data_IF_490227730167
#
_entry.id   IF_490227730167
#
_cell.length_a   1.000
_cell.length_b   1.000
_cell.length_c   1.000
_cell.angle_alpha   90.00
_cell.angle_beta   90.00
_cell.angle_gamma   90.00
#
_symmetry.space_group_name_H-M   'P 1'
#
loop_
_entity.id
_entity.type
_entity.pdbx_description
1 polymer ?
#
# COMPACT_ATOMS: atom_id res chain seq x y z
N UNK A 1 28.44 -30.76 -48.74
CA UNK A 1 27.48 -31.81 -48.00
C UNK A 1 27.13 -31.44 -47.14
N UNK A 2 25.28 -31.88 -46.80
CA UNK A 2 24.31 -31.91 -47.45
C UNK A 2 23.63 -30.59 -47.04
N UNK A 3 22.46 -30.24 -47.94
CA UNK A 3 21.62 -29.34 -48.33
C UNK A 3 19.92 -29.65 -48.26
N UNK A 4 18.76 -28.78 -47.76
CA UNK A 4 17.39 -28.89 -48.73
C UNK A 4 17.23 -29.64 -47.72
N UNK A 5 15.42 -30.09 -47.44
CA UNK A 5 14.76 -29.03 -47.78
C UNK A 5 13.25 -28.48 -47.25
N UNK A 6 12.75 -27.57 -47.49
CA UNK A 6 11.29 -27.11 -46.72
C UNK A 6 10.49 -28.09 -47.64
N UNK A 7 9.26 -28.77 -46.74
CA UNK A 7 8.18 -28.28 -47.87
C UNK A 7 6.77 -27.52 -46.98
N UNK A 8 6.08 -26.68 -47.73
CA UNK A 8 4.53 -26.43 -47.62
C UNK A 8 3.68 -27.17 -48.50
N UNK A 9 2.42 -27.34 -47.85
CA UNK A 9 1.38 -27.69 -49.03
C UNK A 9 0.53 -28.60 -48.17
N UNK A 10 -0.65 -28.44 -48.67
CA UNK A 10 -2.20 -27.49 -49.26
C UNK A 10 -2.92 -27.85 -48.89
N UNK A 11 -4.11 -26.94 -48.85
CA UNK A 11 -5.16 -26.80 -48.88
C UNK A 11 -5.93 -27.79 -49.79
N UNK A 12 -6.89 -28.68 -50.08
CA UNK A 12 -8.03 -29.06 -50.86
C UNK A 12 -9.09 -29.60 -50.66
N UNK A 13 -10.01 -28.70 -51.16
CA UNK A 13 -11.39 -28.63 -51.21
C UNK A 13 -12.46 -30.02 -52.05
N UNK A 14 -13.32 -30.32 -51.43
CA UNK A 14 -14.15 -31.16 -52.50
C UNK A 14 -15.42 -31.02 -52.12
N UNK A 15 -16.57 -30.12 -53.08
CA UNK A 15 -17.67 -30.32 -52.77
C UNK A 15 -19.05 -31.55 -53.33
N UNK A 16 -20.11 -31.52 -52.21
CA UNK A 16 -21.25 -31.47 -53.26
C UNK A 16 -21.93 -33.09 -53.86
N UNK A 17 -23.01 -33.09 -53.34
CA UNK A 17 -24.17 -33.21 -54.55
C UNK A 17 -25.50 -34.34 -53.71
N UNK A 18 -26.80 -33.53 -53.63
CA UNK A 18 -27.58 -34.39 -53.95
C UNK A 18 -28.44 -34.82 -52.45
N UNK A 19 -29.47 -34.36 -51.86
CA UNK A 19 -30.96 -34.25 -52.26
C UNK A 19 -31.60 -35.60 -52.33
N UNK A 20 -32.64 -35.46 -51.25
CA UNK A 20 -33.63 -36.76 -50.92
C UNK A 20 -34.69 -36.17 -49.93
N UNK A 21 -35.83 -35.46 -50.60
CA UNK A 21 -36.95 -35.73 -49.89
C UNK A 21 -37.99 -36.93 -49.83
N UNK A 22 -38.61 -37.29 -48.72
CA UNK A 22 -40.25 -37.69 -48.72
C UNK A 22 -40.18 -38.07 -46.95
N UNK A 23 -41.66 -37.31 -46.47
CA UNK A 23 -42.51 -37.69 -46.05
C UNK A 23 -42.38 -39.28 -44.99
N UNK A 24 -42.78 -39.18 -44.11
CA UNK A 24 -43.97 -39.31 -43.67
C UNK A 24 -44.48 -40.08 -43.09
N UNK A 25 -44.63 -40.72 -41.74
CA UNK A 25 -45.75 -41.45 -40.94
C UNK A 25 -45.90 -40.85 -39.59
N UNK A 26 -47.18 -40.84 -39.24
CA UNK A 26 -47.58 -40.12 -37.92
C UNK A 26 -48.42 -41.32 -37.18
N UNK A 27 -47.52 -41.55 -35.91
CA UNK A 27 -47.92 -42.64 -35.22
C UNK A 27 -48.60 -41.41 -33.70
N UNK A 28 -50.07 -41.66 -33.87
CA UNK A 28 -50.86 -41.28 -33.03
C UNK A 28 -51.30 -42.47 -32.02
N UNK A 29 -50.88 -42.09 -30.75
CA UNK A 29 -50.69 -43.23 -29.33
C UNK A 29 -51.58 -42.06 -28.10
N UNK A 30 -53.12 -42.52 -28.30
CA UNK A 30 -54.01 -42.42 -27.29
C UNK A 30 -53.20 -43.09 -26.23
N UNK A 31 -52.94 -42.40 -24.65
CA UNK A 31 -53.17 -42.76 -23.40
C UNK A 31 -54.46 -42.75 -23.10
N UNK A 32 -55.81 -43.58 -22.72
CA UNK A 32 -56.41 -43.14 -21.66
C UNK A 32 -56.32 -43.12 -20.05
N UNK A 33 -57.21 -42.35 -19.19
CA UNK A 33 -57.40 -41.73 -18.37
C UNK A 33 -57.68 -42.53 -17.35
N UNK A 34 -56.49 -43.01 -16.27
CA UNK A 34 -56.89 -44.21 -15.20
C UNK A 34 -56.68 -43.02 -14.10
N UNK A 35 -57.56 -43.09 -13.14
CA UNK A 35 -58.25 -42.55 -11.74
C UNK A 35 -58.37 -43.44 -10.62
N UNK A 36 -56.75 -43.05 -9.74
CA UNK A 36 -57.20 -43.11 -8.15
C UNK A 36 -56.07 -43.86 -7.19
N UNK A 37 -55.69 -43.86 -6.30
CA UNK A 37 -56.08 -42.92 -5.49
C UNK A 37 -54.89 -42.22 -4.68
N UNK A 38 -55.44 -41.09 -3.93
CA UNK A 38 -53.63 -40.83 -3.06
C UNK A 38 -52.72 -41.06 -2.35
N UNK A 39 -51.71 -40.82 -2.70
CA UNK A 39 -50.47 -41.10 -1.61
C UNK A 39 -49.90 -39.85 -1.10
N UNK A 40 -49.97 -39.21 -0.39
CA UNK A 40 -49.43 -37.81 0.10
C UNK A 40 -48.35 -38.42 0.56
N UNK A 41 -46.99 -38.43 0.03
CA UNK A 41 -45.82 -38.65 0.35
C UNK A 41 -45.23 -37.28 0.00
N UNK A 42 -45.43 -36.32 1.39
CA UNK A 42 -44.61 -35.01 1.77
C UNK A 42 -43.21 -35.11 1.50
N UNK A 43 -43.73 -34.35 -0.10
CA UNK A 43 -42.71 -33.48 -0.47
C UNK A 43 -42.20 -32.26 0.62
N UNK A 44 -41.07 -32.45 1.14
CA UNK A 44 -40.81 -31.51 2.14
C UNK A 44 -40.22 -30.31 1.50
N UNK A 45 -41.08 -29.81 1.99
CA UNK A 45 -40.94 -28.10 0.55
C UNK A 45 -38.97 -28.19 1.90
N UNK A 46 -38.03 -28.22 1.22
CA UNK A 46 -36.85 -28.19 1.75
C UNK A 46 -36.92 -26.28 1.55
N UNK A 47 -37.35 -26.06 2.46
CA UNK A 47 -37.71 -24.16 2.67
C UNK A 47 -36.53 -23.91 2.71
N UNK A 48 -35.14 -23.45 1.95
CA UNK A 48 -34.60 -22.88 1.96
C UNK A 48 -34.18 -21.71 2.14
N UNK A 49 -33.74 -21.42 3.15
CA UNK A 49 -34.05 -19.87 4.02
C UNK A 49 -33.22 -18.82 2.78
N UNK A 50 -34.09 -18.22 2.25
CA UNK A 50 -33.70 -16.84 1.35
C UNK A 50 -32.50 -15.84 1.93
N UNK A 51 -31.37 -16.80 1.62
CA UNK A 51 -30.49 -16.11 2.30
C UNK A 51 -30.23 -14.82 1.85
N UNK A 52 -30.27 -13.82 2.74
CA UNK A 52 -29.90 -12.35 2.61
C UNK A 52 -28.76 -12.09 2.06
N UNK A 53 -28.48 -11.76 0.67
CA UNK A 53 -27.28 -11.58 0.41
C UNK A 53 -26.02 -10.76 1.31
N UNK A 54 -26.96 -10.18 2.35
CA UNK A 54 -26.15 -9.52 2.99
C UNK A 54 -25.22 -10.06 4.31
N UNK A 55 -25.63 -11.02 4.40
CA UNK A 55 -25.48 -12.20 5.88
C UNK A 55 -23.18 -12.66 5.13
N UNK A 56 -23.16 -12.99 4.13
CA UNK A 56 -22.38 -13.43 2.87
C UNK A 56 -21.22 -12.50 2.95
N UNK A 57 -21.78 -11.53 3.28
CA UNK A 57 -21.11 -9.72 3.14
C UNK A 57 -20.14 -9.90 4.35
N UNK A 58 -20.72 -10.57 5.81
CA UNK A 58 -19.97 -9.86 6.77
C UNK A 58 -18.61 -11.17 7.27
N UNK A 59 -18.56 -11.93 6.68
CA UNK A 59 -17.71 -13.02 6.61
C UNK A 59 -16.84 -13.01 4.90
N UNK A 60 -17.14 -11.69 4.39
CA UNK A 60 -15.84 -11.56 3.41
C UNK A 60 -14.53 -11.49 3.74
N UNK A 61 -13.89 -11.16 3.49
CA UNK A 61 -12.07 -11.14 3.48
C UNK A 61 -11.70 -9.51 2.53
N UNK A 62 -11.40 -8.99 2.41
CA UNK A 62 -10.80 -7.92 1.92
C UNK A 62 -9.56 -8.56 1.54
N UNK A 63 -8.72 -7.93 0.20
CA UNK A 63 -6.96 -8.35 -0.01
C UNK A 63 -6.53 -7.17 1.49
N UNK A 64 -6.67 -5.96 1.52
CA UNK A 64 -6.24 -5.44 2.41
C UNK A 64 -6.56 -5.80 3.77
N UNK A 65 -7.32 -6.61 4.32
CA UNK A 65 -7.28 -7.13 5.47
C UNK A 65 -6.42 -8.56 5.51
N UNK A 66 -6.14 -8.83 4.06
CA UNK A 66 -5.18 -9.95 4.15
C UNK A 66 -4.20 -9.75 3.77
N UNK A 67 -3.52 -8.83 3.75
CA UNK A 67 -2.49 -8.30 4.06
C UNK A 67 -1.67 -8.01 5.14
N UNK A 68 -2.70 -7.52 6.12
CA UNK A 68 -2.71 -7.45 7.36
C UNK A 68 -1.90 -8.91 8.24
N UNK A 69 -3.01 -9.50 7.93
CA UNK A 69 -3.01 -10.94 8.46
C UNK A 69 -2.03 -11.75 8.19
N UNK A 70 -1.41 -11.71 7.07
CA UNK A 70 -0.76 -13.06 6.09
C UNK A 70 0.53 -13.09 7.19
N UNK A 71 1.12 -12.45 8.36
CA UNK A 71 2.27 -12.78 9.52
C UNK A 71 1.61 -13.91 10.43
N UNK A 72 0.22 -13.43 10.54
CA UNK A 72 0.13 -13.85 11.94
C UNK A 72 -0.49 -15.27 12.39
N UNK A 73 0.16 -15.59 13.48
CA UNK A 73 -0.22 -17.56 14.12
C UNK A 73 -1.13 -17.57 13.82
N UNK A 74 -2.52 -17.29 13.72
CA UNK A 74 -3.87 -17.50 13.99
C UNK A 74 -4.44 -17.19 12.19
N UNK A 75 -3.77 -17.10 11.38
CA UNK A 75 -4.41 -16.71 9.95
C UNK A 75 -4.90 -18.03 9.43
N UNK A 76 -4.28 -19.03 9.27
CA UNK A 76 -4.53 -19.97 8.57
C UNK A 76 -6.13 -20.53 9.01
N UNK A 77 -6.19 -20.23 10.39
CA UNK A 77 -7.86 -21.26 12.01
C UNK A 77 -8.28 -20.07 11.10
N UNK A 78 -8.05 -18.73 10.94
CA UNK A 78 -9.54 -17.45 11.15
C UNK A 78 -9.74 -17.51 9.70
N UNK A 79 -9.08 -17.89 8.59
CA UNK A 79 -9.83 -17.34 7.28
C UNK A 79 -10.45 -18.44 6.36
N UNK A 80 -9.89 -19.95 7.35
CA UNK A 80 -10.11 -21.15 6.72
C UNK A 80 -11.85 -20.64 6.80
N UNK A 81 -12.49 -21.47 5.93
CA UNK A 81 -14.43 -20.87 6.18
C UNK A 81 -14.56 -19.71 5.69
N UNK A 82 -13.80 -18.60 5.82
CA UNK A 82 -14.33 -17.69 5.19
C UNK A 82 -14.40 -17.36 3.48
N UNK A 83 -15.25 -16.27 3.04
CA UNK A 83 -15.38 -16.02 1.77
C UNK A 83 -14.35 -15.13 0.86
N UNK A 84 -14.31 -15.10 -0.36
CA UNK A 84 -13.08 -14.21 -1.01
C UNK A 84 -13.67 -13.76 -2.26
N UNK A 85 -13.89 -12.88 -2.79
CA UNK A 85 -14.21 -11.87 -4.18
C UNK A 85 -12.71 -12.59 -4.89
N UNK A 86 -12.56 -13.41 -5.81
CA UNK A 86 -12.05 -13.50 -6.53
C UNK A 86 -11.67 -13.76 -7.95
N UNK A 87 -10.93 -13.26 -8.56
CA UNK A 87 -11.09 -12.33 -10.53
C UNK A 87 -10.17 -13.82 -11.00
N UNK A 88 -11.18 -14.07 -11.56
CA UNK A 88 -11.35 -15.60 -12.63
C UNK A 88 -10.55 -15.35 -13.63
N UNK A 89 -9.22 -15.97 -13.72
CA UNK A 89 -8.70 -15.42 -15.16
C UNK A 89 -9.42 -16.10 -16.38
N UNK A 90 -9.90 -15.36 -16.49
CA UNK A 90 -10.22 -15.67 -17.76
C UNK A 90 -11.26 -16.77 -18.97
N UNK A 91 -12.66 -16.31 -19.26
CA UNK A 91 -13.12 -16.64 -20.49
C UNK A 91 -13.76 -16.36 -20.73
N UNK A 92 -14.58 -15.59 -22.10
CA UNK A 92 -15.46 -14.77 -22.26
C UNK A 92 -16.66 -14.54 -22.03
N UNK A 93 -17.27 -15.90 -21.68
CA UNK A 93 -18.27 -16.41 -21.32
C UNK A 93 -18.50 -16.44 -19.14
N UNK A 94 -17.63 -16.30 -18.10
CA UNK A 94 -17.27 -16.63 -17.13
C UNK A 94 -17.33 -15.30 -16.48
N UNK A 95 -17.95 -15.28 -16.00
CA UNK A 95 -17.90 -13.50 -14.47
C UNK A 95 -17.12 -13.49 -14.56
N UNK A 96 -16.03 -12.34 -14.47
CA UNK A 96 -14.84 -11.49 -14.42
C UNK A 96 -14.61 -11.93 -12.92
N UNK A 97 -15.34 -11.88 -11.97
CA UNK A 97 -15.02 -12.16 -10.34
C UNK A 97 -16.23 -13.45 -10.00
N UNK A 98 -16.01 -14.05 -8.80
CA UNK A 98 -16.72 -15.41 -8.24
C UNK A 98 -16.53 -15.21 -7.00
N UNK A 99 -17.13 -15.73 -5.99
CA UNK A 99 -17.26 -15.66 -4.98
C UNK A 99 -16.56 -17.07 -4.71
N UNK A 100 -15.67 -17.11 -3.87
CA UNK A 100 -15.44 -18.63 -3.61
C UNK A 100 -15.43 -18.39 -2.11
N UNK A 101 -15.17 -20.21 -1.28
CA UNK A 101 -15.04 -20.62 0.22
C UNK A 101 -13.49 -20.76 -0.03
N UNK A 102 -12.74 -20.26 1.30
CA UNK A 102 -11.60 -20.91 1.48
C UNK A 102 -11.35 -21.77 2.15
N UNK A 103 -10.78 -22.87 1.33
CA UNK A 103 -10.86 -24.46 2.19
C UNK A 103 -10.02 -24.70 3.20
N UNK A 104 -8.35 -24.04 2.86
CA UNK A 104 -7.45 -24.45 3.61
C UNK A 104 -6.49 -23.21 3.15
N UNK A 105 -5.13 -23.06 3.86
CA UNK A 105 -4.14 -22.01 3.67
C UNK A 105 -2.86 -23.04 3.38
N UNK A 106 -2.19 -22.82 2.19
CA UNK A 106 -0.93 -23.84 1.59
C UNK A 106 0.01 -22.81 1.35
N UNK A 107 1.48 -23.51 1.86
CA UNK A 107 2.75 -22.55 1.77
C UNK A 107 3.49 -23.41 0.26
N UNK A 108 3.37 -22.56 -0.74
CA UNK A 108 4.13 -22.86 -1.64
C UNK A 108 5.85 -22.64 -1.66
N UNK A 109 6.29 -23.33 -2.68
CA UNK A 109 8.19 -22.99 -3.23
C UNK A 109 8.16 -21.34 -3.49
N UNK A 110 7.18 -20.85 -4.30
CA UNK A 110 7.49 -19.45 -4.98
C UNK A 110 6.87 -18.82 -3.87
N UNK A 111 7.56 -17.12 -3.59
CA UNK A 111 7.36 -16.17 -2.84
C UNK A 111 7.12 -15.36 -4.02
N UNK A 112 6.05 -14.62 -3.92
CA UNK A 112 5.64 -13.34 -4.46
C UNK A 112 5.25 -12.18 -3.69
N UNK A 113 5.40 -10.94 -4.50
CA UNK A 113 4.97 -9.86 -3.76
C UNK A 113 3.20 -9.65 -2.82
N UNK A 114 3.18 -9.08 -2.47
CA UNK A 114 1.82 -9.19 -1.53
C UNK A 114 1.20 -7.98 -0.94
N UNK A 115 0.97 -6.83 -1.76
CA UNK A 115 0.84 -5.55 -1.14
C UNK A 115 2.52 -5.30 -0.85
N UNK A 116 2.66 -4.41 0.56
CA UNK A 116 4.11 -4.01 1.05
C UNK A 116 4.87 -5.10 1.29
N UNK A 117 4.35 -6.97 1.82
CA UNK A 117 5.22 -7.78 1.81
C UNK A 117 5.07 -8.92 0.65
N UNK A 118 6.19 -9.63 1.71
CA UNK A 118 6.69 -11.17 0.68
C UNK A 118 5.63 -11.83 1.32
N UNK A 119 5.22 -13.14 0.87
CA UNK A 119 4.41 -14.47 1.43
C UNK A 119 4.62 -15.22 0.27
N UNK A 120 4.65 -17.03 0.83
CA UNK A 120 4.71 -18.01 -0.30
C UNK A 120 3.05 -18.70 -0.30
N UNK A 121 2.44 -18.06 0.33
CA UNK A 121 0.94 -18.32 1.22
C UNK A 121 0.32 -17.98 -0.37
N UNK A 122 -0.85 -19.79 -0.37
CA UNK A 122 -2.18 -19.66 -1.64
C UNK A 122 -2.87 -20.53 -0.84
N UNK A 123 -4.33 -20.32 -1.16
CA UNK A 123 -5.24 -20.57 -1.01
C UNK A 123 -5.96 -21.63 -1.55
N UNK A 124 -6.66 -22.99 -1.06
CA UNK A 124 -7.04 -23.71 -1.76
C UNK A 124 -8.74 -23.33 -1.50
N UNK A 125 -9.52 -22.26 -2.55
CA UNK A 125 -10.75 -21.98 -2.57
C UNK A 125 -11.51 -22.69 -2.98
N UNK A 126 -12.43 -22.87 -3.24
CA UNK A 126 -13.82 -23.64 -3.70
C UNK A 126 -14.79 -22.85 -3.95
N UNK A 127 -15.47 -23.39 -5.14
CA UNK A 127 -16.24 -22.32 -6.32
C UNK A 127 -17.39 -23.64 -6.47
N UNK A 128 -18.74 -24.07 -5.82
CA UNK A 128 -19.68 -25.25 -5.78
C UNK A 128 -18.47 -26.64 -5.69
N UNK A 129 -18.53 -27.04 -6.57
CA UNK A 129 -17.71 -28.49 -6.94
C UNK A 129 -16.31 -28.59 -7.56
N UNK A 130 -15.63 -27.18 -7.56
CA UNK A 130 -14.62 -26.56 -8.23
C UNK A 130 -13.28 -26.39 -7.19
N UNK A 131 -12.56 -26.99 -6.81
CA UNK A 131 -11.67 -26.58 -5.93
C UNK A 131 -9.88 -25.97 -7.10
N UNK A 132 -9.51 -25.00 -6.39
CA UNK A 132 -8.28 -24.25 -7.03
C UNK A 132 -7.39 -23.62 -6.01
N UNK A 133 -6.56 -23.53 -6.64
CA UNK A 133 -5.29 -23.12 -5.83
C UNK A 133 -4.96 -21.93 -6.72
N UNK A 134 -5.38 -21.38 -5.83
CA UNK A 134 -4.53 -19.74 -6.35
C UNK A 134 -3.61 -18.74 -4.86
N UNK A 135 -3.47 -17.60 -5.63
CA UNK A 135 -2.39 -17.08 -4.85
C UNK A 135 -3.49 -15.72 -4.12
N UNK A 136 -2.94 -15.13 -3.12
CA UNK A 136 -3.59 -14.66 -2.21
C UNK A 136 -4.09 -12.84 -3.22
N UNK A 137 -3.17 -12.84 -4.34
CA UNK A 137 -2.85 -11.73 -4.94
C UNK A 137 -4.40 -11.62 -6.20
N UNK A 138 -5.33 -12.51 -6.18
CA UNK A 138 -6.30 -12.67 -6.92
C UNK A 138 -7.64 -12.60 -5.90
N UNK A 139 -7.77 -11.96 -4.65
CA UNK A 139 -8.38 -11.62 -3.96
C UNK A 139 -8.48 -10.08 -4.08
N UNK A 140 -9.64 -9.26 -4.52
CA UNK A 140 -10.36 -8.27 -4.49
C UNK A 140 -10.79 -7.72 -3.46
N UNK A 141 -10.67 -5.96 -2.97
CA UNK A 141 -11.04 -5.39 -2.57
C UNK A 141 -12.09 -5.03 -2.19
N UNK A 142 -13.11 -5.13 -3.13
CA UNK A 142 -14.38 -4.76 -3.79
C UNK A 142 -15.53 -5.50 -2.51
N UNK A 143 -16.42 -5.43 -2.31
CA UNK A 143 -17.83 -6.29 -1.82
C UNK A 143 -18.47 -7.14 -3.18
N UNK A 144 -18.87 -8.15 -3.07
CA UNK A 144 -20.19 -9.44 -3.69
C UNK A 144 -20.69 -8.17 -4.53
N UNK A 145 -21.30 -8.36 -5.85
CA UNK A 145 -22.38 -8.01 -6.08
C UNK A 145 -23.29 -8.55 -6.45
N UNK A 146 -24.45 -8.12 -6.36
CA UNK A 146 -25.49 -8.97 -6.09
C UNK A 146 -25.70 -10.56 -7.30
N UNK A 147 -25.10 -9.85 -8.43
CA UNK A 147 -25.64 -10.62 -9.39
C UNK A 147 -24.41 -12.46 -9.31
N UNK A 148 -23.15 -11.85 -8.56
CA UNK A 148 -22.00 -12.75 -8.35
C UNK A 148 -22.48 -13.67 -7.39
N UNK A 149 -23.18 -13.44 -6.49
CA UNK A 149 -23.78 -14.00 -5.55
C UNK A 149 -25.16 -14.85 -6.07
N UNK A 150 -25.43 -14.51 -6.14
CA UNK A 150 -26.90 -15.12 -7.47
C UNK A 150 -26.10 -16.42 -8.33
N UNK A 151 -25.18 -16.21 -8.89
CA UNK A 151 -24.49 -17.07 -9.62
C UNK A 151 -24.11 -18.23 -8.97
N UNK A 152 -23.31 -17.85 -7.88
CA UNK A 152 -22.63 -18.87 -6.75
C UNK A 152 -23.80 -19.41 -6.25
N UNK A 153 -24.75 -18.99 -5.69
CA UNK A 153 -26.07 -19.59 -5.28
C UNK A 153 -26.56 -20.60 -6.34
N UNK A 154 -26.87 -20.47 -7.85
CA UNK A 154 -26.94 -21.24 -8.25
C UNK A 154 -26.39 -22.32 -8.83
N UNK A 155 -24.78 -21.89 -8.76
CA UNK A 155 -23.72 -23.27 -8.53
C UNK A 155 -23.74 -24.16 -7.28
N UNK A 156 -23.73 -23.31 -6.32
CA UNK A 156 -24.10 -24.88 -5.15
C UNK A 156 -25.44 -25.04 -4.89
N UNK A 157 -26.32 -24.64 -5.72
CA UNK A 157 -27.44 -25.86 -6.01
C UNK A 157 -27.56 -26.87 -6.78
N UNK A 158 -26.44 -26.18 -7.88
CA UNK A 158 -26.34 -26.96 -8.88
C UNK A 158 -25.33 -28.44 -9.04
N UNK A 159 -24.59 -28.06 -7.81
CA UNK A 159 -23.23 -29.08 -6.99
C UNK A 159 -23.87 -29.94 -6.12
N UNK A 160 -25.38 -29.85 -5.80
CA UNK A 160 -25.89 -29.99 -4.41
C UNK A 160 -24.81 -30.05 -3.44
N UNK A 161 -24.26 -28.87 -2.89
CA UNK A 161 -23.72 -27.86 -2.14
C UNK A 161 -24.30 -27.21 -1.07
N UNK A 162 -24.29 -27.99 0.52
CA UNK A 162 -24.70 -27.42 1.49
C UNK A 162 -24.61 -25.57 1.06
N UNK A 163 -25.35 -24.83 0.88
CA UNK A 163 -25.08 -23.20 1.43
C UNK A 163 -24.95 -23.50 3.18
N UNK A 164 -24.16 -22.19 3.53
CA UNK A 164 -23.28 -21.74 4.92
C UNK A 164 -24.72 -21.36 5.55
N UNK A 165 -25.06 -22.39 6.99
CA UNK A 165 -26.49 -21.71 7.79
C UNK A 165 -26.03 -20.45 8.56
N UNK A 166 -26.98 -19.46 8.49
CA UNK A 166 -26.65 -18.03 9.48
C UNK A 166 -25.90 -18.12 10.50
N UNK A 167 -26.24 -19.26 11.08
CA UNK A 167 -25.81 -19.67 12.47
C UNK A 167 -24.15 -20.07 12.27
N UNK A 168 -23.54 -20.48 11.29
CA UNK A 168 -22.29 -20.30 10.58
C UNK A 168 -21.12 -19.59 10.55
N UNK A 169 -22.29 -18.51 9.71
CA UNK A 169 -21.88 -17.38 9.40
C UNK A 169 -21.73 -16.21 10.37
N UNK A 170 -22.96 -16.26 11.77
CA UNK A 170 -22.74 -15.74 12.99
C UNK A 170 -21.48 -16.07 13.78
N UNK A 171 -21.16 -17.27 14.14
CA UNK A 171 -19.56 -17.99 14.56
C UNK A 171 -18.41 -17.79 14.08
N UNK A 172 -18.53 -17.45 12.43
CA UNK A 172 -17.24 -16.81 11.39
C UNK A 172 -17.07 -16.07 11.98
N UNK A 173 -17.73 -15.19 11.59
CA UNK A 173 -17.71 -13.41 12.24
C UNK A 173 -17.16 -13.44 13.31
N UNK A 174 -17.94 -13.64 14.47
CA UNK A 174 -17.39 -13.67 15.98
C UNK A 174 -15.86 -14.39 16.10
N UNK A 175 -15.23 -14.82 15.11
CA UNK A 175 -14.76 -15.76 14.82
C UNK A 175 -13.18 -14.38 14.37
N UNK A 176 -13.76 -13.70 13.11
CA UNK A 176 -13.28 -12.18 12.98
C UNK A 176 -12.95 -11.31 13.51
N UNK A 177 -13.90 -10.91 14.18
CA UNK A 177 -14.10 -10.13 15.45
C UNK A 177 -12.87 -10.65 16.70
N UNK A 178 -12.89 -11.45 17.11
CA UNK A 178 -12.24 -11.76 18.58
C UNK A 178 -10.41 -12.12 17.36
N UNK A 179 -10.20 -11.97 16.25
CA UNK A 179 -9.06 -11.59 15.41
C UNK A 179 -8.57 -10.63 15.16
N UNK A 180 -9.89 -9.49 14.94
CA UNK A 180 -9.11 -8.01 15.51
C UNK A 180 -8.89 -7.28 16.38
N UNK A 181 -9.83 -7.75 17.47
CA UNK A 181 -9.12 -7.41 19.06
C UNK A 181 -8.24 -8.28 19.87
N UNK A 182 -7.52 -9.28 18.80
CA UNK A 182 -6.51 -10.17 19.53
C UNK A 182 -5.19 -9.31 20.26
N UNK A 183 -5.12 -9.57 21.56
CA UNK A 183 -4.09 -9.14 22.23
C UNK A 183 -2.51 -9.63 21.68
N UNK A 184 -1.54 -9.39 21.09
CA UNK A 184 -0.66 -9.65 20.81
C UNK A 184 0.37 -10.06 21.75
N UNK A 185 0.50 -11.07 21.80
CA UNK A 185 1.25 -12.10 23.19
C UNK A 185 2.98 -12.25 22.71
N UNK A 186 3.63 -11.91 23.64
CA UNK A 186 5.55 -11.90 23.18
C UNK A 186 5.41 -13.19 22.05
N UNK A 187 5.25 -14.41 22.09
CA UNK A 187 5.16 -15.20 21.23
C UNK A 187 4.99 -15.32 19.82
N UNK A 188 3.73 -14.36 19.89
CA UNK A 188 3.11 -14.01 18.64
C UNK A 188 4.09 -12.96 17.79
N UNK A 189 4.59 -12.64 18.98
CA UNK A 189 5.83 -10.94 18.08
C UNK A 189 6.80 -11.79 17.64
N UNK A 190 7.43 -12.57 18.07
CA UNK A 190 8.59 -13.85 17.57
C UNK A 190 8.17 -14.36 16.60
N UNK A 191 7.28 -14.99 16.26
CA UNK A 191 6.51 -15.72 15.02
C UNK A 191 6.29 -14.78 14.35
N UNK A 192 6.17 -13.34 14.04
CA UNK A 192 5.50 -12.00 13.28
C UNK A 192 7.29 -12.12 12.53
N UNK A 193 8.27 -11.69 13.72
CA UNK A 193 9.46 -11.18 13.32
C UNK A 193 10.40 -12.35 12.67
N UNK A 194 10.42 -13.69 12.87
CA UNK A 194 10.91 -14.59 12.03
C UNK A 194 10.20 -14.96 11.03
N UNK A 195 9.01 -15.10 10.49
CA UNK A 195 7.84 -14.84 9.21
C UNK A 195 8.41 -13.74 8.65
N UNK A 196 8.41 -12.21 8.82
CA UNK A 196 8.67 -10.99 8.42
C UNK A 196 10.42 -11.76 7.81
N UNK A 197 11.40 -12.22 8.38
CA UNK A 197 12.62 -11.96 8.03
C UNK A 197 12.96 -13.22 6.90
N UNK A 198 12.38 -14.35 7.14
CA UNK A 198 12.08 -15.50 6.12
C UNK A 198 12.03 -15.53 4.42
N UNK A 199 11.31 -14.10 4.51
CA UNK A 199 11.15 -13.61 3.35
C UNK A 199 11.92 -12.27 2.43
N UNK A 200 12.61 -11.71 3.22
CA UNK A 200 13.64 -10.60 3.69
C UNK A 200 14.78 -10.98 2.75
N UNK A 201 14.90 -10.09 1.60
CA UNK A 201 16.43 -11.05 0.93
C UNK A 201 17.66 -10.20 1.69
N UNK A 202 17.83 -9.34 2.52
CA UNK A 202 18.81 -8.86 3.10
C UNK A 202 17.78 -8.30 4.65
N UNK A 203 18.57 -8.48 5.82
CA UNK A 203 18.79 -8.04 6.84
C UNK A 203 18.26 -6.69 7.15
N UNK A 204 17.28 -6.02 7.01
CA UNK A 204 16.75 -4.56 7.21
C UNK A 204 17.29 -3.42 8.19
N UNK A 205 17.91 -3.81 8.66
CA UNK A 205 19.26 -3.10 9.78
C UNK A 205 20.32 -3.68 9.78
N UNK A 206 21.20 -3.86 8.83
CA UNK A 206 22.71 -4.42 8.77
C UNK A 206 23.60 -3.34 9.81
N UNK A 207 23.08 -2.56 9.99
CA UNK A 207 23.66 -1.39 11.61
C UNK A 207 23.61 -2.42 12.67
N UNK A 208 22.64 -2.39 13.02
CA UNK A 208 21.91 -3.43 14.32
C UNK A 208 22.31 -5.10 14.46
N UNK A 209 22.34 -5.26 13.23
CA UNK A 209 23.16 -6.61 13.20
C UNK A 209 24.47 -6.72 13.40
N UNK A 210 25.45 -5.89 13.03
CA UNK A 210 26.56 -5.60 12.95
C UNK A 210 26.95 -5.05 14.79
N UNK A 211 25.96 -4.58 15.25
CA UNK A 211 26.34 -3.90 16.22
C UNK A 211 25.84 -5.14 17.23
N UNK A 212 25.09 -6.15 17.31
CA UNK A 212 25.16 -7.39 17.68
C UNK A 212 26.17 -8.42 17.54
N UNK A 213 26.37 -8.54 16.34
CA UNK A 213 27.70 -9.09 16.13
C UNK A 213 28.98 -8.74 16.93
N UNK A 214 28.91 -7.43 16.99
CA UNK A 214 30.61 -6.91 17.68
C UNK A 214 30.48 -7.14 19.04
N UNK A 215 28.80 -7.03 19.72
CA UNK A 215 28.70 -7.39 20.96
C UNK A 215 29.09 -8.92 21.47
N UNK A 216 28.74 -9.58 20.43
CA UNK A 216 28.53 -11.26 20.84
C UNK A 216 29.98 -11.53 20.41
N UNK A 217 30.79 -10.94 19.98
CA UNK A 217 32.07 -10.87 19.55
C UNK A 217 33.18 -10.13 20.98
N UNK A 218 32.73 -9.58 21.53
CA UNK A 218 33.12 -8.74 22.58
C UNK A 218 33.15 -9.81 23.98
N UNK A 219 32.09 -10.36 24.07
CA UNK A 219 31.19 -11.41 24.98
C UNK A 219 32.11 -12.80 24.89
N UNK A 220 32.32 -13.59 23.86
CA UNK A 220 32.66 -14.53 23.52
C UNK A 220 34.41 -14.25 22.97
N UNK A 221 35.32 -13.21 22.43
CA UNK A 221 36.91 -13.26 23.28
C UNK A 221 36.47 -13.05 24.53
N UNK A 222 36.01 -12.37 25.38
CA UNK A 222 36.08 -12.28 26.59
C UNK A 222 36.70 -13.94 27.53
N UNK A 223 35.26 -14.81 26.71
CA UNK A 223 34.85 -15.98 27.44
C UNK A 223 36.56 -17.29 26.69
N UNK A 224 37.14 -17.01 26.00
CA UNK A 224 38.01 -17.35 25.36
C UNK A 224 37.79 -18.30 24.10
N UNK A 225 36.57 -18.75 23.69
CA UNK A 225 36.06 -18.65 22.37
C UNK A 225 36.39 -18.48 21.28
N UNK A 226 37.82 -18.46 20.28
CA UNK A 226 38.81 -18.04 19.30
C UNK A 226 37.96 -18.42 18.20
N UNK A 227 37.06 -19.69 17.46
CA UNK A 227 36.86 -20.50 16.86
C UNK A 227 35.48 -19.47 16.34
N UNK A 228 34.36 -19.35 17.38
CA UNK A 228 33.04 -18.63 17.39
C UNK A 228 33.35 -16.99 17.29
N UNK A 229 34.69 -16.21 17.80
CA UNK A 229 35.02 -15.36 17.80
C UNK A 229 35.09 -14.71 15.49
N UNK A 230 36.08 -15.76 15.12
CA UNK A 230 36.50 -16.21 13.53
C UNK A 230 35.25 -16.08 12.82
N UNK A 231 33.98 -16.81 13.29
CA UNK A 231 32.86 -17.00 12.77
C UNK A 231 32.04 -15.42 12.62
N UNK A 232 31.89 -15.14 13.91
CA UNK A 232 31.00 -13.54 14.09
C UNK A 232 32.39 -12.65 13.10
N UNK A 233 33.22 -12.93 12.98
CA UNK A 233 34.44 -11.31 12.34
C UNK A 233 34.27 -11.79 10.79
N UNK A 234 34.61 -13.43 10.46
CA UNK A 234 33.31 -13.13 8.59
C UNK A 234 31.86 -13.22 8.62
N UNK A 235 31.20 -12.96 9.40
CA UNK A 235 30.02 -12.73 9.00
C UNK A 235 29.83 -11.45 9.23
N UNK A 236 30.60 -10.68 9.44
CA UNK A 236 30.81 -9.11 9.60
C UNK A 236 31.55 -8.73 8.40
N UNK A 237 32.31 -9.61 8.20
CA UNK A 237 33.11 -9.11 6.74
C UNK A 237 31.72 -9.41 5.68
N UNK A 238 31.53 -10.63 5.35
CA UNK A 238 30.07 -10.59 4.81
C UNK A 238 29.17 -9.74 4.33
N UNK A 239 28.37 -9.24 5.87
CA UNK A 239 27.42 -8.02 5.75
C UNK A 239 28.26 -6.57 5.31
N UNK A 240 29.94 -6.27 5.76
CA UNK A 240 30.47 -5.20 4.88
C UNK A 240 30.36 -5.11 3.53
N UNK A 241 31.27 -6.78 2.92
CA UNK A 241 30.77 -6.76 1.22
C UNK A 241 29.18 -6.64 0.87
N UNK A 242 28.25 -7.16 1.44
CA UNK A 242 26.99 -6.87 0.93
C UNK A 242 26.76 -5.19 0.91
N UNK A 243 27.18 -4.68 1.58
CA UNK A 243 26.61 -3.35 2.00
C UNK A 243 27.58 -2.03 1.20
N UNK A 244 28.40 -2.55 0.37
CA UNK A 244 29.39 -1.83 -0.27
C UNK A 244 28.41 -1.14 -1.35
N UNK A 245 27.76 -2.44 -2.14
CA UNK A 245 27.64 -1.87 -3.04
C UNK A 245 26.57 -0.43 -3.48
N UNK A 246 25.59 -0.72 -1.74
CA UNK A 246 24.37 0.23 -1.77
C UNK A 246 24.87 1.47 -1.35
N UNK A 247 26.12 1.55 -0.47
CA UNK A 247 26.66 3.06 -0.37
C UNK A 247 27.08 3.56 -1.51
N UNK A 248 27.83 2.68 -2.42
CA UNK A 248 28.47 3.30 -3.69
C UNK A 248 27.11 3.90 -4.64
N UNK A 249 26.12 3.41 -4.48
CA UNK A 249 24.92 4.13 -5.28
C UNK A 249 24.20 5.28 -4.62
N UNK A 250 24.75 5.43 -3.39
CA UNK A 250 24.31 6.74 -2.46
C UNK A 250 25.14 7.92 -2.73
N UNK A 251 26.36 7.26 -2.75
CA UNK A 251 27.67 8.42 -3.02
C UNK A 251 27.80 8.41 -4.26
N UNK A 252 27.03 8.69 -5.13
CA UNK A 252 27.52 9.93 -6.26
C UNK A 252 28.42 10.34 -6.22
N UNK A 253 29.41 10.78 -6.55
CA UNK A 253 30.79 11.63 -6.58
C UNK A 253 30.22 12.90 -6.46
N UNK A 254 29.17 13.53 -7.06
CA UNK A 254 28.13 14.48 -7.14
C UNK A 254 27.57 14.76 -5.63
N UNK A 255 27.53 13.62 -4.53
CA UNK A 255 26.75 14.22 -3.30
C UNK A 255 27.81 13.87 -2.23
N UNK A 256 29.28 13.51 -2.09
CA UNK A 256 30.26 13.45 -1.46
C UNK A 256 30.55 14.98 -1.77
N UNK A 257 31.09 15.43 -2.96
CA UNK A 257 31.20 16.91 -3.10
C UNK A 257 30.31 18.03 -2.07
N UNK A 258 30.50 18.28 -0.78
CA UNK A 258 30.49 19.45 -0.10
C UNK A 258 31.19 20.63 -0.98
N UNK A 259 29.97 21.13 -1.90
CA UNK A 259 30.54 22.60 -2.42
C UNK A 259 30.76 23.32 -1.54
N UNK A 260 31.33 23.71 -0.81
CA UNK A 260 32.59 24.62 0.64
C UNK A 260 31.17 25.65 0.50
N UNK A 261 30.11 25.91 1.09
CA UNK A 261 29.42 27.01 0.83
C UNK A 261 30.14 28.68 0.83
N UNK A 262 29.79 28.86 0.31
CA UNK A 262 30.17 30.37 -0.11
C UNK A 262 30.36 31.38 1.15
N UNK A 263 30.21 30.60 2.33
CA UNK A 263 30.54 31.39 3.81
C UNK A 263 31.96 31.38 3.87
N UNK A 264 32.70 30.87 3.57
CA UNK A 264 34.29 30.51 3.61
C UNK A 264 35.10 31.36 2.23
N UNK A 265 33.78 31.83 1.24
CA UNK A 265 34.69 32.81 0.54
C UNK A 265 33.84 34.05 0.73
N UNK A 266 32.78 34.33 1.74
CA UNK A 266 32.61 35.82 1.87
C UNK A 266 33.37 36.17 2.90
N UNK A 267 34.05 35.85 4.12
CA UNK A 267 35.05 36.05 4.99
C UNK A 267 36.29 36.34 4.48
N UNK A 268 36.39 36.07 2.84
CA UNK A 268 37.66 36.65 2.46
C UNK A 268 37.24 37.81 1.59
N UNK A 269 36.29 38.55 1.67
CA UNK A 269 36.09 39.69 0.76
C UNK A 269 36.07 40.85 1.58
N UNK A 270 37.15 41.82 1.20
CA UNK A 270 37.24 43.06 2.05
C UNK A 270 36.06 43.47 2.24
N UNK A 271 35.84 44.15 3.59
CA UNK A 271 33.97 44.89 3.96
C UNK A 271 33.90 45.95 2.70
N UNK A 272 32.95 46.56 2.06
CA UNK A 272 32.42 47.28 1.11
C UNK A 272 32.88 48.85 2.17
N UNK A 273 33.34 49.67 2.23
CA UNK A 273 33.89 50.80 2.49
C UNK A 273 32.71 51.90 1.58
N UNK A 274 31.89 52.21 2.71
CA UNK A 274 30.45 52.63 2.48
C UNK A 274 31.39 54.16 2.32
N UNK A 275 30.99 55.08 1.05
CA UNK A 275 31.42 56.21 0.67
C UNK A 275 31.18 57.11 2.33
N UNK A 276 32.06 57.40 2.79
CA UNK A 276 32.31 58.51 4.44
C UNK A 276 31.94 59.82 3.21
N UNK A 277 30.77 60.75 2.63
CA UNK A 277 30.35 62.22 2.80
C UNK A 277 30.37 62.33 3.90
N UNK A 278 30.84 64.05 4.16
CA UNK A 278 31.05 64.27 5.36
C UNK A 278 29.66 64.41 6.16
N UNK A 279 28.95 63.67 7.06
CA UNK A 279 28.25 64.00 7.90
C UNK A 279 28.75 65.01 9.11
N UNK A 280 29.24 66.28 8.56
CA UNK A 280 29.87 67.12 10.15
C UNK A 280 28.64 67.14 10.73
N UNK A 281 28.45 67.11 11.70
CA UNK A 281 27.31 67.81 12.80
C UNK A 281 25.92 67.02 13.26
N UNK A 282 25.84 65.76 12.73
CA UNK A 282 24.48 64.58 12.43
C UNK A 282 25.07 63.24 12.87
N UNK A 283 24.26 63.26 14.43
CA UNK A 283 24.54 61.59 14.81
C UNK A 283 23.39 60.91 13.78
N UNK A 284 24.04 59.99 13.33
CA UNK A 284 23.77 59.05 12.17
C UNK A 284 22.80 58.04 12.64
N UNK A 285 22.65 57.21 13.76
CA UNK A 285 21.62 56.46 14.46
C UNK A 285 21.15 57.52 15.58
N UNK A 286 20.68 58.72 15.63
CA UNK A 286 19.65 59.12 16.20
C UNK A 286 18.22 59.82 15.94
N UNK A 287 17.65 58.76 15.96
CA UNK A 287 16.02 58.91 15.08
C UNK A 287 15.11 60.18 15.67
N UNK A 288 15.63 61.15 14.36
CA UNK A 288 15.12 62.89 14.76
C UNK A 288 13.57 62.89 15.57
N UNK A 289 13.10 64.15 15.96
CA UNK A 289 11.82 64.08 16.50
C UNK A 289 11.09 64.28 15.27
N UNK A 290 10.13 63.90 14.80
CA UNK A 290 9.06 64.57 13.71
C UNK A 290 8.32 65.09 14.00
N UNK A 291 7.78 65.93 15.55
CA UNK A 291 6.62 66.61 15.66
C UNK A 291 6.77 67.66 14.77
N UNK A 292 4.75 67.65 14.33
CA UNK A 292 4.88 68.96 13.59
C UNK A 292 4.89 70.14 14.09
N UNK A 293 5.47 71.23 14.00
CA UNK A 293 5.59 72.71 14.48
C UNK A 293 4.35 73.78 13.78
N UNK A 294 3.09 73.98 14.37
CA UNK A 294 2.14 74.34 14.05
C UNK A 294 2.33 75.95 13.84
N UNK A 295 2.78 76.30 12.56
CA UNK A 295 3.09 77.78 11.61
C UNK A 295 2.06 79.04 12.50
N UNK A 296 0.88 77.97 12.56
CA UNK A 296 -0.34 79.33 12.76
C UNK A 296 0.17 80.39 13.71
N UNK A 297 1.25 80.31 14.59
CA UNK A 297 0.84 81.67 15.79
C UNK A 297 2.72 82.09 15.40
N UNK A 298 3.00 82.29 14.13
CA UNK A 298 4.41 83.43 13.83
C UNK A 298 3.75 84.94 13.49
N UNK A 299 2.56 85.32 13.31
CA UNK A 299 1.83 86.50 13.78
C UNK A 299 2.67 87.18 15.24
N UNK A 300 3.05 86.41 16.62
CA UNK A 300 3.77 87.02 17.21
C UNK A 300 5.68 87.30 17.00
N UNK A 301 6.26 87.52 17.11
CA UNK A 301 7.23 87.77 17.02
C UNK A 301 8.39 87.34 17.95
N UNK A 302 7.94 86.84 19.42
CA UNK A 302 8.54 86.13 20.39
C UNK A 302 8.43 84.66 20.12
N UNK A 303 7.05 84.54 19.40
CA UNK A 303 7.11 83.08 19.40
C UNK A 303 7.68 82.33 18.16
N UNK A 304 7.46 83.74 17.02
CA UNK A 304 8.37 83.45 15.63
C UNK A 304 10.01 83.02 16.01
N UNK A 305 10.51 83.93 16.97
CA UNK A 305 12.11 83.86 17.39
C UNK A 305 12.20 82.65 18.17
N UNK A 306 11.43 82.27 18.40
CA UNK A 306 11.28 80.83 19.41
C UNK A 306 11.47 79.60 18.61
N UNK A 307 10.22 79.66 18.10
CA UNK A 307 10.27 78.41 16.52
C UNK A 307 11.59 77.92 16.08
N UNK A 308 11.65 79.35 15.75
CA UNK A 308 13.01 79.02 14.54
C UNK A 308 14.53 78.98 15.12
N UNK A 309 14.45 79.15 16.54
CA UNK A 309 16.23 78.75 17.53
C UNK A 309 15.41 77.52 17.93
N UNK A 310 14.31 76.51 17.93
CA UNK A 310 14.36 75.09 18.03
C UNK A 310 14.72 75.16 17.21
N UNK A 311 13.79 75.11 15.44
CA UNK A 311 14.52 74.52 13.91
C UNK A 311 15.99 75.01 14.14
N UNK A 312 16.74 75.50 14.21
CA UNK A 312 18.39 75.63 13.91
C UNK A 312 18.77 74.72 14.81
N UNK A 313 18.15 74.52 16.18
CA UNK A 313 19.14 73.54 17.15
C UNK A 313 18.35 72.26 16.76
N UNK A 314 17.30 71.90 16.00
CA UNK A 314 17.04 70.54 15.36
C UNK A 314 17.53 70.08 14.24
N UNK A 315 17.44 71.12 12.92
CA UNK A 315 18.47 70.94 11.82
C UNK A 315 19.00 71.37 11.31
N UNK A 316 19.94 72.02 12.29
CA UNK A 316 20.97 73.01 12.22
C UNK A 316 20.68 73.82 11.65
N UNK A 317 21.67 75.43 11.54
CA UNK A 317 21.66 76.50 10.72
C UNK A 317 21.05 76.65 9.88
N UNK A 318 20.25 76.54 8.88
CA UNK A 318 20.09 76.08 7.87
C UNK A 318 18.55 77.43 7.19
N UNK A 319 18.28 78.57 7.86
CA UNK A 319 17.09 79.32 7.33
C UNK A 319 17.20 80.80 8.04
N UNK A 320 18.01 81.43 7.10
CA UNK A 320 17.93 83.23 7.54
C UNK A 320 16.73 83.44 6.52
N UNK A 321 16.06 84.17 7.26
CA UNK A 321 14.78 84.68 6.76
C UNK A 321 14.77 85.66 5.46
N UNK A 322 15.19 85.74 4.18
CA UNK A 322 14.98 86.88 3.38
C UNK A 322 14.13 87.77 3.92
N UNK A 323 15.06 89.06 4.61
CA UNK A 323 13.88 90.40 4.61
C UNK A 323 13.01 90.58 2.96
N UNK A 324 11.69 90.67 3.53
CA UNK A 324 10.77 91.51 2.64
C UNK A 324 11.00 93.04 2.36
N UNK A 325 11.90 93.11 1.18
CA UNK A 325 11.50 94.43 1.03
C UNK A 325 10.94 94.21 -0.51
#
# INVERSE_FOLDING_TARGET
>A
MSSVAKRKSLVASAASVASGRSAGTKWKRQVEHDKGPEDKKARGKMTQPAFPPEELKRICLSYNRLEKWCHMPFFATTVTGCFVRVVTGASISDPPHCVAEIVSVMETKNIYQFGSKRTNLVFKLRHASKDQIVTLRSVSNQEFTQSELMQWKLAMVAALKKVPTPEMIASKEKSIQEALDHTFTQGDFNFIVAQKNRFLAAPLNVAKRKLQLLDEQSATRSHGDADMVKEFQDELKTLNKETKPLSQLRTTECCLKITFPPIVKSRKRPTPKAPTEDYHNMDPFTRRRTRPIMVTSLKKESVRTAVYSEMDLRYGPGFQPENED
#
